data_IF_534976291577
#
_entry.id   IF_534976291577
#
_cell.length_a   1.000
_cell.length_b   1.000
_cell.length_c   1.000
_cell.angle_alpha   90.00
_cell.angle_beta   90.00
_cell.angle_gamma   90.00
#
_symmetry.space_group_name_H-M   'P 1'
#
loop_
_entity.id
_entity.type
_entity.pdbx_description
1 polymer ?
#
# COMPACT_ATOMS: atom_id res chain seq x y z
N UNK A 1 1.04 -5.45 -46.79
CA UNK A 1 1.90 -5.64 -45.29
C UNK A 1 1.35 -4.52 -44.87
N UNK A 2 1.99 -3.37 -45.03
CA UNK A 2 1.77 -2.11 -44.02
C UNK A 2 0.62 -1.50 -43.89
N UNK A 3 -0.37 -1.55 -45.16
CA UNK A 3 -1.60 -1.27 -44.67
C UNK A 3 -2.25 -2.16 -43.92
N UNK A 4 -2.18 -3.49 -43.84
CA UNK A 4 -2.77 -4.45 -43.42
C UNK A 4 -2.25 -4.33 -41.64
N UNK A 5 -1.04 -4.13 -41.39
CA UNK A 5 -0.51 -4.40 -40.11
C UNK A 5 -1.54 -3.08 -39.57
N UNK A 6 -1.60 -1.90 -39.98
CA UNK A 6 -2.21 -1.00 -40.15
C UNK A 6 -3.64 -0.87 -39.49
N UNK A 7 -4.68 -1.50 -40.49
CA UNK A 7 -6.00 -2.08 -40.13
C UNK A 7 -6.40 -2.90 -38.53
N UNK A 8 -5.11 -3.96 -38.60
CA UNK A 8 -4.90 -4.65 -37.67
C UNK A 8 -4.64 -4.09 -36.33
N UNK A 9 -4.19 -3.21 -36.16
CA UNK A 9 -3.71 -2.37 -35.14
C UNK A 9 -4.95 -1.41 -34.70
N UNK A 10 -5.73 -1.14 -35.99
CA UNK A 10 -6.98 -0.13 -35.70
C UNK A 10 -7.86 -1.09 -34.89
N UNK A 11 -8.00 -2.45 -35.72
CA UNK A 11 -9.29 -3.04 -34.91
C UNK A 11 -9.07 -3.48 -33.55
N UNK A 12 -7.30 -3.62 -33.26
CA UNK A 12 -7.29 -4.39 -31.82
C UNK A 12 -7.51 -2.50 -30.98
N UNK A 13 -7.24 -1.21 -31.57
CA UNK A 13 -7.62 -0.24 -30.43
C UNK A 13 -9.22 0.21 -30.39
N UNK A 14 -9.78 -0.66 -31.29
CA UNK A 14 -11.39 -0.32 -31.56
C UNK A 14 -12.06 -1.26 -30.21
N UNK A 15 -11.37 -2.70 -30.43
CA UNK A 15 -11.78 -3.63 -29.92
C UNK A 15 -11.11 -3.20 -27.76
N UNK A 16 -10.25 -2.55 -27.92
CA UNK A 16 -9.66 -2.05 -26.10
C UNK A 16 -10.73 -1.02 -26.00
N UNK A 17 -10.94 -0.11 -26.86
CA UNK A 17 -12.46 1.02 -26.75
C UNK A 17 -13.66 0.68 -26.55
N UNK A 18 -13.86 -0.41 -26.93
CA UNK A 18 -15.63 -0.88 -26.77
C UNK A 18 -15.10 -2.06 -25.85
N UNK A 19 -14.54 -1.87 -24.90
CA UNK A 19 -14.37 -3.07 -23.94
C UNK A 19 -14.30 -4.60 -23.99
N UNK A 20 -13.79 -4.86 -24.97
CA UNK A 20 -13.49 -6.33 -25.77
C UNK A 20 -12.80 -7.24 -24.61
N UNK A 21 -11.60 -6.40 -24.23
CA UNK A 21 -10.62 -6.54 -23.11
C UNK A 21 -10.73 -6.45 -21.71
N UNK A 22 -12.27 -5.18 -21.77
CA UNK A 22 -12.25 -5.01 -20.04
C UNK A 22 -12.57 -6.81 -19.61
N UNK A 23 -12.20 -7.13 -18.36
CA UNK A 23 -12.44 -7.72 -17.60
C UNK A 23 -13.99 -7.95 -17.31
N UNK A 24 -14.31 -9.12 -17.96
CA UNK A 24 -15.77 -9.37 -17.65
C UNK A 24 -16.24 -8.95 -16.56
N UNK A 25 -15.97 -8.87 -15.78
CA UNK A 25 -15.91 -8.72 -14.25
C UNK A 25 -15.60 -7.67 -13.27
N UNK A 26 -15.56 -6.78 -13.80
CA UNK A 26 -15.00 -5.12 -13.63
C UNK A 26 -16.34 -4.61 -12.60
N UNK A 27 -17.85 -5.61 -12.34
CA UNK A 27 -18.77 -5.32 -11.66
C UNK A 27 -18.81 -6.55 -10.80
N UNK A 28 -17.94 -7.24 -10.64
CA UNK A 28 -17.86 -8.19 -9.64
C UNK A 28 -16.93 -8.66 -8.75
N UNK A 29 -15.51 -7.62 -9.01
CA UNK A 29 -14.69 -7.52 -7.90
C UNK A 29 -15.00 -7.29 -6.78
N UNK A 30 -15.91 -6.77 -6.61
CA UNK A 30 -16.10 -6.21 -5.11
C UNK A 30 -18.34 -6.72 -5.16
N UNK A 31 -18.60 -8.00 -5.32
CA UNK A 31 -19.43 -8.53 -4.83
C UNK A 31 -18.93 -9.24 -3.16
N UNK A 32 -19.94 -8.40 -2.44
CA UNK A 32 -19.84 -9.07 -1.32
C UNK A 32 -19.18 -10.61 -1.01
N UNK A 33 -17.76 -11.04 -0.27
CA UNK A 33 -17.95 -11.91 0.50
C UNK A 33 -18.67 -11.49 1.75
N UNK A 34 -19.24 -13.14 2.08
CA UNK A 34 -20.02 -12.96 3.28
C UNK A 34 -19.20 -12.28 4.10
N UNK A 35 -18.59 -11.55 4.48
CA UNK A 35 -17.73 -10.58 5.36
C UNK A 35 -17.94 -9.01 4.77
N UNK A 36 -18.06 -8.68 3.89
CA UNK A 36 -19.09 -7.44 3.42
C UNK A 36 -18.11 -6.44 3.60
N UNK A 37 -17.00 -6.32 2.96
CA UNK A 37 -16.14 -5.01 2.37
C UNK A 37 -16.92 -4.60 1.20
N UNK A 38 -17.88 -3.90 1.13
CA UNK A 38 -18.21 -2.62 0.19
C UNK A 38 -17.05 -2.10 -0.53
N UNK A 39 -16.12 -2.05 -1.26
CA UNK A 39 -15.05 -1.53 -1.65
C UNK A 39 -16.04 -0.14 -2.16
N UNK A 40 -15.85 0.78 -1.96
CA UNK A 40 -16.44 1.80 -2.76
C UNK A 40 -16.39 2.15 -4.15
N UNK A 41 -17.22 3.00 -4.29
CA UNK A 41 -16.88 3.64 -5.56
C UNK A 41 -15.56 4.70 -5.96
N UNK A 42 -15.36 5.10 -4.74
CA UNK A 42 -13.86 6.04 -4.87
C UNK A 42 -12.87 5.65 -5.22
N UNK A 43 -12.52 4.10 -4.75
CA UNK A 43 -11.43 3.40 -5.37
C UNK A 43 -11.56 2.55 -7.21
N UNK A 44 -12.89 2.85 -7.79
CA UNK A 44 -12.95 2.07 -9.12
C UNK A 44 -13.01 3.33 -9.64
N UNK A 45 -13.08 4.55 -9.31
CA UNK A 45 -13.32 6.00 -10.23
C UNK A 45 -11.70 5.77 -10.50
N UNK A 46 -10.64 6.25 -8.47
CA UNK A 46 -9.66 7.15 -8.64
C UNK A 46 -8.24 6.33 -8.22
N UNK A 47 -9.07 5.04 -8.38
CA UNK A 47 -7.65 4.22 -8.04
C UNK A 47 -7.47 4.03 -6.72
N UNK A 48 -7.27 4.97 -5.38
CA UNK A 48 -7.51 4.78 -3.93
C UNK A 48 -8.61 4.91 -3.35
N UNK A 49 -8.05 4.43 -2.31
CA UNK A 49 -9.04 4.26 -0.82
C UNK A 49 -9.51 5.65 -0.24
N UNK A 50 -10.84 5.86 0.21
CA UNK A 50 -10.85 7.08 0.98
C UNK A 50 -10.43 6.78 2.01
N UNK A 51 -9.68 8.27 3.10
CA UNK A 51 -8.90 8.04 4.25
C UNK A 51 -10.58 7.61 5.70
N UNK A 52 -11.44 7.80 5.23
CA UNK A 52 -12.99 7.72 5.92
C UNK A 52 -13.00 6.21 5.55
N UNK A 53 -12.49 5.24 4.43
CA UNK A 53 -13.03 3.59 4.56
C UNK A 53 -11.48 3.06 5.07
N UNK A 54 -10.58 3.36 5.29
CA UNK A 54 -9.62 2.86 5.34
C UNK A 54 -9.65 1.74 6.62
N UNK A 55 -10.46 2.09 7.53
CA UNK A 55 -10.43 1.40 9.16
C UNK A 55 -10.95 -0.25 8.58
N UNK A 56 -12.45 0.16 7.77
CA UNK A 56 -12.32 -1.25 7.14
C UNK A 56 -11.84 -2.47 6.74
N UNK A 57 -10.66 -2.25 6.43
CA UNK A 57 -9.62 -3.37 6.40
C UNK A 57 -8.93 -4.18 7.18
N UNK A 58 -9.28 -5.43 7.09
CA UNK A 58 -8.73 -6.15 8.41
C UNK A 58 -7.34 -5.88 8.80
N UNK A 59 -6.57 -5.64 7.56
CA UNK A 59 -4.75 -5.03 7.67
C UNK A 59 -4.57 -3.77 8.56
N UNK A 60 -5.86 -2.71 8.88
CA UNK A 60 -5.58 -1.82 9.27
C UNK A 60 -5.70 -1.76 10.68
N UNK A 61 -4.60 -1.45 11.79
CA UNK A 61 -4.95 -1.04 13.33
C UNK A 61 -4.47 -0.26 13.88
N UNK A 62 -4.90 -0.14 14.90
CA UNK A 62 -3.78 1.46 15.93
C UNK A 62 -3.18 -0.12 16.94
N UNK A 63 -1.73 0.61 17.10
CA UNK A 63 -0.82 -0.09 18.15
C UNK A 63 -0.10 1.30 18.50
N UNK A 64 0.02 0.84 19.80
CA UNK A 64 1.39 1.34 20.72
C UNK A 64 2.57 1.16 19.82
N UNK A 65 3.67 1.39 19.55
CA UNK A 65 4.85 1.30 18.94
C UNK A 65 4.88 0.69 17.24
N UNK A 66 6.04 0.74 16.81
CA UNK A 66 5.73 0.18 15.23
C UNK A 66 4.73 -0.96 14.88
N UNK A 67 4.68 -1.04 13.94
CA UNK A 67 3.20 -2.35 13.29
C UNK A 67 3.18 -1.67 12.05
N UNK A 68 2.84 -3.31 11.46
CA UNK A 68 2.38 -2.83 9.97
C UNK A 68 0.91 -2.58 9.92
N UNK A 69 0.49 -1.76 9.05
CA UNK A 69 -0.73 -1.57 8.22
C UNK A 69 -0.37 -1.70 7.32
N UNK A 70 -2.11 -2.06 6.42
CA UNK A 70 -1.96 -3.06 5.17
C UNK A 70 -3.24 -2.41 4.59
N UNK A 71 -3.12 -1.89 3.22
CA UNK A 71 -4.37 -1.06 2.49
C UNK A 71 -4.11 -1.88 1.60
N UNK A 72 -4.53 -3.21 1.79
CA UNK A 72 -4.91 -4.59 0.71
C UNK A 72 -6.15 -4.24 0.23
N UNK A 73 -6.61 -3.95 -0.67
CA UNK A 73 -7.86 -4.03 -1.80
C UNK A 73 -8.62 -4.92 -2.38
N UNK A 74 -7.49 -6.08 -2.77
CA UNK A 74 -7.76 -6.93 -3.39
C UNK A 74 -8.04 -8.17 -3.38
N UNK A 75 -8.93 -9.11 -3.59
CA UNK A 75 -8.82 -10.99 -2.72
C UNK A 75 -7.86 -11.55 -3.95
N UNK A 76 -6.76 -11.66 -4.06
CA UNK A 76 -5.91 -12.37 -5.04
C UNK A 76 -5.02 -13.25 -4.07
N UNK A 77 -4.79 -14.45 -5.00
CA UNK A 77 -3.51 -15.39 -4.85
C UNK A 77 -2.20 -14.37 -4.31
N UNK A 78 -2.09 -14.05 -2.81
CA UNK A 78 -0.78 -13.31 -2.29
C UNK A 78 -0.81 -13.63 -1.00
N UNK A 79 0.33 -14.02 -0.69
CA UNK A 79 0.97 -14.15 0.62
C UNK A 79 2.36 -13.97 1.48
N UNK A 80 3.40 -13.22 -0.09
CA UNK A 80 4.18 -13.19 0.46
C UNK A 80 4.97 -12.19 1.93
N UNK A 81 3.96 -11.16 2.34
CA UNK A 81 3.89 -10.42 3.27
C UNK A 81 3.71 -11.71 4.80
N UNK A 82 2.89 -12.12 4.83
CA UNK A 82 2.79 -13.31 5.85
C UNK A 82 4.62 -14.32 5.64
N UNK A 83 4.51 -14.85 4.86
CA UNK A 83 6.00 -16.00 4.39
C UNK A 83 7.36 -14.57 4.63
N UNK A 84 7.11 -13.40 4.21
CA UNK A 84 8.30 -12.98 4.87
C UNK A 84 8.57 -12.32 6.65
N UNK A 85 7.36 -12.52 7.05
CA UNK A 85 7.34 -12.04 8.88
C UNK A 85 7.88 -12.57 9.75
N UNK A 86 9.04 -12.21 10.48
CA UNK A 86 9.75 -13.62 10.83
C UNK A 86 9.23 -12.84 12.46
N UNK A 87 8.18 -12.72 12.72
CA UNK A 87 7.80 -12.24 13.89
C UNK A 87 6.03 -13.12 13.65
N UNK A 88 5.45 -13.26 12.64
CA UNK A 88 4.38 -14.03 12.12
C UNK A 88 3.29 -12.89 12.95
N UNK A 89 3.06 -11.62 12.01
CA UNK A 89 2.35 -10.59 12.86
C UNK A 89 1.46 -10.44 11.58
N UNK A 90 1.60 -10.99 10.20
CA UNK A 90 0.69 -10.89 9.40
C UNK A 90 -0.04 -12.24 9.21
N UNK A 91 -1.25 -12.46 8.94
CA UNK A 91 -2.25 -13.83 9.00
C UNK A 91 -2.74 -13.33 7.64
N UNK A 92 -2.86 -14.43 6.38
CA UNK A 92 -3.50 -14.55 5.35
C UNK A 92 -4.67 -15.49 5.91
N UNK A 93 -5.95 -15.07 5.87
CA UNK A 93 -7.30 -15.82 5.98
C UNK A 93 -7.30 -17.52 5.88
N UNK A 94 -8.16 -18.41 5.91
CA UNK A 94 -8.48 -19.95 5.15
C UNK A 94 -7.97 -19.71 4.31
N UNK A 95 -8.12 -18.58 2.80
CA UNK A 95 -8.14 -18.67 1.78
C UNK A 95 -6.61 -18.06 1.37
N UNK A 96 -5.79 -18.30 0.42
CA UNK A 96 -4.84 -17.11 -0.06
C UNK A 96 -5.38 -16.51 -0.39
N UNK A 97 -6.94 -16.37 -1.20
CA UNK A 97 -7.47 -14.82 -1.52
C UNK A 97 -8.17 -13.70 -0.26
N UNK A 98 -8.02 -14.37 0.54
CA UNK A 98 -8.18 -13.87 1.92
C UNK A 98 -7.42 -12.17 2.07
N UNK A 99 -8.06 -11.57 2.22
CA UNK A 99 -7.35 -10.39 3.16
C UNK A 99 -6.56 -10.20 4.17
N UNK A 100 -5.09 -9.57 3.72
CA UNK A 100 -4.30 -9.54 5.15
C UNK A 100 -4.85 -9.42 6.26
N UNK A 101 -4.36 -9.61 7.42
CA UNK A 101 -4.96 -9.19 8.96
C UNK A 101 -3.54 -9.15 9.78
N UNK A 102 -3.53 -8.01 10.63
CA UNK A 102 -2.33 -8.46 11.98
C UNK A 102 -2.65 -9.01 12.68
N UNK A 103 -1.86 -9.89 13.39
CA UNK A 103 -1.91 -10.93 14.51
C UNK A 103 -1.77 -9.86 15.74
N UNK A 104 -3.17 -9.38 16.74
CA UNK A 104 -2.77 -9.02 17.55
C UNK A 104 -2.09 -9.19 18.89
N UNK A 105 -1.51 -10.46 18.57
CA UNK A 105 -0.78 -11.19 20.04
C UNK A 105 0.41 -11.36 19.61
N UNK A 106 1.08 -10.27 18.27
CA UNK A 106 2.00 -11.01 17.66
C UNK A 106 3.01 -9.57 17.94
N UNK A 107 4.39 -9.23 18.42
CA UNK A 107 5.39 -8.25 18.28
C UNK A 107 5.61 -7.86 17.60
N UNK A 108 5.59 -7.28 16.77
CA UNK A 108 6.10 -6.35 15.44
C UNK A 108 7.27 -5.57 15.47
N UNK A 109 8.51 -6.07 15.18
CA UNK A 109 9.88 -5.30 15.48
C UNK A 109 10.56 -4.16 14.82
N UNK A 110 9.23 -4.12 13.97
CA UNK A 110 9.77 -2.68 12.63
C UNK A 110 10.66 -3.06 11.24
N UNK A 111 10.94 -4.58 10.83
CA UNK A 111 11.86 -4.99 10.66
C UNK A 111 12.01 -4.60 8.79
N UNK A 112 10.84 -4.39 8.36
CA UNK A 112 10.38 -3.90 7.10
C UNK A 112 10.23 -4.95 6.25
N UNK A 113 10.18 -6.20 6.39
CA UNK A 113 10.31 -7.28 5.87
C UNK A 113 8.95 -7.39 4.81
N UNK A 114 7.88 -7.41 5.72
CA UNK A 114 6.74 -7.14 4.38
C UNK A 114 6.02 -6.29 4.32
N UNK A 115 6.71 -4.77 4.45
CA UNK A 115 7.07 -3.59 3.50
C UNK A 115 7.71 -4.35 2.03
N UNK A 116 8.85 -4.53 2.18
CA UNK A 116 9.70 -4.61 1.11
C UNK A 116 8.94 -5.75 0.44
N UNK A 117 8.66 -7.01 1.03
CA UNK A 117 7.81 -8.37 -0.02
C UNK A 117 6.58 -7.58 -0.20
N UNK A 118 5.76 -6.78 -0.41
CA UNK A 118 4.33 -6.36 -1.12
C UNK A 118 4.90 -6.06 -2.19
N UNK A 119 4.38 -7.02 -3.39
CA UNK A 119 4.59 -6.47 -4.89
C UNK A 119 3.47 -5.19 -4.96
N UNK A 120 2.46 -4.90 -4.38
CA UNK A 120 1.24 -4.43 -4.43
C UNK A 120 1.96 -2.86 -3.96
N UNK A 121 2.90 -2.85 -3.19
CA UNK A 121 3.24 -1.57 -2.23
C UNK A 121 2.11 -0.57 -0.85
N UNK A 122 1.17 -1.96 -0.64
CA UNK A 122 -0.05 -1.57 -0.09
C UNK A 122 0.54 -2.17 1.38
N UNK A 123 2.14 -2.41 2.16
CA UNK A 123 2.03 -2.35 3.08
C UNK A 123 3.07 -1.08 4.22
N UNK A 124 2.83 -0.60 5.30
CA UNK A 124 3.41 0.59 5.52
C UNK A 124 3.47 -0.06 7.37
N UNK A 125 5.01 0.69 7.74
CA UNK A 125 5.31 0.87 9.03
C UNK A 125 4.79 1.84 9.66
N UNK A 126 3.63 2.02 10.99
CA UNK A 126 3.66 3.01 11.56
C UNK A 126 3.54 3.22 12.92
N UNK A 127 3.98 4.29 13.55
CA UNK A 127 4.39 4.21 15.01
C UNK A 127 3.93 5.55 15.24
N UNK A 128 2.38 5.95 16.09
CA UNK A 128 1.72 6.42 16.07
C UNK A 128 1.87 7.13 17.56
N UNK A 129 3.10 6.55 18.27
CA UNK A 129 3.16 6.80 19.37
C UNK A 129 4.75 7.26 19.72
N UNK A 130 5.74 7.64 18.21
CA UNK A 130 6.59 8.02 18.22
C UNK A 130 7.57 9.05 19.16
N UNK A 131 6.75 10.09 19.30
CA UNK A 131 7.32 11.19 19.75
C UNK A 131 5.87 12.13 20.35
N UNK A 132 5.58 13.07 21.59
CA UNK A 132 4.69 13.82 21.55
C UNK A 132 4.13 14.02 20.41
N UNK A 133 3.19 14.46 20.07
CA UNK A 133 2.94 15.09 18.44
C UNK A 133 3.05 14.88 17.53
N UNK A 134 3.78 13.90 17.19
CA UNK A 134 4.72 13.58 16.28
C UNK A 134 4.46 11.48 15.88
N UNK A 135 4.24 11.22 14.60
CA UNK A 135 4.19 9.70 14.07
C UNK A 135 5.05 9.26 13.43
N UNK A 136 5.82 7.81 13.63
CA UNK A 136 6.15 7.69 11.97
C UNK A 136 5.93 6.96 10.93
N UNK A 137 5.98 7.04 10.04
CA UNK A 137 5.35 6.30 8.66
C UNK A 137 6.81 5.83 7.49
N UNK A 138 6.75 4.70 7.57
CA UNK A 138 7.92 3.49 7.00
C UNK A 138 7.18 3.35 5.67
N UNK A 139 7.79 3.52 4.21
CA UNK A 139 7.21 3.59 3.22
C UNK A 139 7.83 2.63 2.16
N UNK A 140 8.09 2.00 1.25
CA UNK A 140 8.43 1.76 0.36
C UNK A 140 8.94 2.67 -0.77
N UNK A 141 10.20 2.77 -1.09
CA UNK A 141 10.52 3.87 -2.01
C UNK A 141 11.19 3.66 -3.08
N UNK A 142 10.98 4.12 -4.11
CA UNK A 142 11.37 3.34 -5.47
C UNK A 142 12.30 4.36 -6.20
N UNK A 143 11.89 5.67 -5.85
CA UNK A 143 12.27 7.03 -6.49
C UNK A 143 14.22 7.31 -5.95
N UNK A 144 14.89 8.12 -7.24
CA UNK A 144 15.84 8.43 -7.05
C UNK A 144 16.15 10.12 -7.47
N UNK A 145 17.26 10.51 -7.16
CA UNK A 145 17.97 10.10 -5.73
C UNK A 145 17.68 9.85 -4.21
N UNK A 146 17.82 8.86 -3.62
CA UNK A 146 17.38 8.83 -2.30
C UNK A 146 17.83 9.76 -1.31
N UNK A 147 16.20 10.06 -0.67
CA UNK A 147 16.10 11.28 0.47
C UNK A 147 17.25 10.92 1.16
N UNK A 148 17.92 12.35 2.33
CA UNK A 148 18.87 11.50 3.18
C UNK A 148 18.35 12.19 4.72
N UNK A 149 18.69 11.43 5.69
CA UNK A 149 18.27 11.75 7.14
C UNK A 149 18.53 13.09 7.79
N UNK A 150 17.06 13.51 7.80
CA UNK A 150 17.26 14.86 8.31
C UNK A 150 16.60 15.90 7.10
N UNK A 151 16.41 15.45 6.11
CA UNK A 151 15.82 15.98 4.66
C UNK A 151 14.12 16.47 4.95
N UNK A 152 13.96 17.55 4.92
CA UNK A 152 12.96 17.90 4.80
C UNK A 152 12.10 18.48 3.60
N UNK A 153 10.61 17.64 3.45
CA UNK A 153 9.87 18.12 2.21
C UNK A 153 8.22 17.50 2.69
N UNK A 154 7.59 17.15 2.10
CA UNK A 154 6.19 16.98 1.99
C UNK A 154 5.83 15.64 2.64
N UNK A 155 5.02 15.22 3.28
CA UNK A 155 4.45 13.93 3.30
C UNK A 155 2.82 13.93 2.61
N UNK A 156 2.64 13.21 1.58
CA UNK A 156 1.70 12.60 0.12
C UNK A 156 0.31 12.09 1.17
N UNK A 157 -0.80 12.28 0.63
CA UNK A 157 -1.58 11.30 0.74
C UNK A 157 -1.76 10.04 -0.23
N UNK A 158 -3.13 9.33 -0.38
CA UNK A 158 -3.04 8.64 -1.28
C UNK A 158 -3.68 9.15 -2.48
N UNK A 159 -4.03 9.98 -2.34
CA UNK A 159 -4.62 10.81 -3.60
C UNK A 159 -3.14 11.64 -4.48
N UNK A 160 -1.95 11.69 -3.84
CA UNK A 160 -0.62 11.79 -4.41
C UNK A 160 -1.00 13.39 -3.97
N UNK A 161 -2.02 13.95 -3.19
CA UNK A 161 -1.58 15.36 -2.62
C UNK A 161 -0.52 15.95 -1.67
N UNK A 162 -0.25 16.98 -1.64
CA UNK A 162 0.93 17.26 -0.26
C UNK A 162 0.02 17.46 0.79
N UNK A 163 -0.44 17.04 1.90
CA UNK A 163 -0.99 16.82 3.16
C UNK A 163 -0.68 17.41 4.48
N UNK A 164 1.21 17.47 4.80
CA UNK A 164 1.88 17.73 5.65
C UNK A 164 3.17 18.02 5.05
N UNK A 165 3.67 18.27 6.33
CA UNK A 165 5.35 18.46 6.07
C UNK A 165 5.78 16.86 6.60
N UNK A 166 6.98 16.91 6.25
CA UNK A 166 7.74 15.50 6.48
C UNK A 166 9.07 15.60 6.70
N UNK A 167 9.57 14.88 7.77
CA UNK A 167 11.27 15.25 7.93
C UNK A 167 11.82 13.42 7.54
N UNK A 168 12.97 13.56 6.66
CA UNK A 168 13.33 11.72 6.61
C UNK A 168 14.12 11.12 7.99
N UNK A 169 13.84 10.23 8.26
CA UNK A 169 14.35 9.92 9.77
C UNK A 169 15.55 8.77 9.08
N UNK A 170 15.17 7.62 8.24
CA UNK A 170 15.81 6.57 7.76
C UNK A 170 15.44 6.47 6.76
N UNK A 171 16.47 6.13 5.80
CA UNK A 171 16.71 5.32 4.79
C UNK A 171 17.44 3.99 4.61
N UNK A 172 16.52 3.13 4.52
CA UNK A 172 16.82 1.34 4.65
C UNK A 172 17.24 0.44 3.54
N UNK A 173 17.93 0.47 2.73
CA UNK A 173 18.74 -0.47 1.86
C UNK A 173 19.36 -1.47 2.46
N UNK A 174 18.54 -2.71 2.39
CA UNK A 174 19.32 -4.11 2.58
C UNK A 174 19.11 -5.14 1.06
N UNK A 175 19.93 -5.87 1.49
CA UNK A 175 19.91 -7.17 0.39
C UNK A 175 18.95 -7.88 0.94
N UNK A 176 18.14 -8.17 2.00
CA UNK A 176 17.16 -8.63 1.80
C UNK A 176 15.60 -8.37 1.61
N UNK A 177 15.91 -6.71 0.87
CA UNK A 177 15.08 -6.50 0.73
C UNK A 177 14.69 -6.33 -0.76
N UNK A 178 15.16 -7.43 -1.60
CA UNK A 178 15.85 -7.51 -2.77
C UNK A 178 15.59 -5.99 -3.84
N UNK A 179 15.99 -4.92 -3.73
CA UNK A 179 16.34 -3.60 -4.16
C UNK A 179 15.11 -2.47 -3.79
N UNK A 180 14.12 -2.37 -3.39
CA UNK A 180 13.46 -1.91 -2.30
C UNK A 180 13.82 -0.83 -0.96
N UNK A 181 13.72 0.26 -1.43
CA UNK A 181 14.36 0.61 -0.19
C UNK A 181 13.28 1.21 0.46
N UNK A 182 13.36 1.37 2.01
CA UNK A 182 12.29 1.54 2.57
C UNK A 182 12.72 2.76 3.41
N UNK A 183 12.07 4.01 3.75
CA UNK A 183 11.99 5.33 3.42
C UNK A 183 11.28 5.36 5.14
N UNK A 184 11.64 6.03 6.07
CA UNK A 184 10.76 6.33 7.40
C UNK A 184 10.83 8.42 7.65
N UNK A 185 9.76 8.37 7.73
CA UNK A 185 9.40 9.87 7.72
C UNK A 185 8.73 9.94 8.98
N UNK A 186 9.67 11.08 9.89
CA UNK A 186 8.26 11.93 10.62
C UNK A 186 7.63 12.56 10.38
N UNK A 187 6.22 12.77 11.02
CA UNK A 187 5.40 13.55 10.38
C UNK A 187 4.45 13.66 11.35
N UNK A 188 3.46 14.80 11.58
CA UNK A 188 2.45 15.12 12.61
C UNK A 188 1.40 13.97 12.65
N UNK A 189 1.10 13.61 14.03
CA UNK A 189 0.38 12.39 14.66
C UNK A 189 -0.81 12.59 13.62
N UNK A 190 -1.40 13.43 13.40
CA UNK A 190 -2.88 13.68 12.76
C UNK A 190 -2.84 13.11 11.53
N UNK A 191 -1.58 12.75 11.10
CA UNK A 191 -1.47 12.39 9.24
C UNK A 191 -0.60 10.80 9.57
N UNK A 192 -0.32 10.20 10.68
CA UNK A 192 0.12 8.96 10.39
C UNK A 192 -0.29 7.53 9.40
N UNK A 193 -1.88 8.32 9.65
CA UNK A 193 -2.61 6.80 8.88
C UNK A 193 -3.03 7.97 7.77
N UNK A 194 -2.81 8.73 7.09
CA UNK A 194 -3.07 9.59 6.02
C UNK A 194 -1.89 9.45 4.84
N UNK A 195 -0.21 9.68 5.69
CA UNK A 195 0.28 9.70 4.67
C UNK A 195 1.10 8.37 4.27
N UNK A 196 1.10 8.12 2.62
CA UNK A 196 1.81 7.22 2.10
C UNK A 196 2.40 7.07 1.04
N UNK A 197 3.09 8.36 1.31
CA UNK A 197 4.95 8.80 0.30
C UNK A 197 5.47 10.08 0.88
N UNK A 198 6.30 10.38 0.01
CA UNK A 198 7.30 11.38 0.39
C UNK A 198 7.60 12.34 -0.79
N UNK A 199 7.44 13.19 -0.67
CA UNK A 199 8.39 14.47 -2.02
C UNK A 199 8.92 15.38 -1.36
N UNK A 200 10.08 15.28 -1.85
CA UNK A 200 11.77 16.21 -1.34
C UNK A 200 11.22 17.68 -1.68
#
# INVERSE_FOLDING_TARGET
>A
ELEEDVQKNETALEGLRQGMFAPKNRGKLIEKTEEGIDISMNLLKHGFVADDEIERFPGVTHRVGVHPVMECTQNIPCNPCQDACPKHCIKIGEHITSLPAVDETADCIGCGMCVASCSGQAIFLVDETYEPGFATVTIPYEFLPLPEPGETGYGLGRNGQKICKAEVISVRSKKAFDHTNLLTIKVPADYAMKVRFYLS
#
